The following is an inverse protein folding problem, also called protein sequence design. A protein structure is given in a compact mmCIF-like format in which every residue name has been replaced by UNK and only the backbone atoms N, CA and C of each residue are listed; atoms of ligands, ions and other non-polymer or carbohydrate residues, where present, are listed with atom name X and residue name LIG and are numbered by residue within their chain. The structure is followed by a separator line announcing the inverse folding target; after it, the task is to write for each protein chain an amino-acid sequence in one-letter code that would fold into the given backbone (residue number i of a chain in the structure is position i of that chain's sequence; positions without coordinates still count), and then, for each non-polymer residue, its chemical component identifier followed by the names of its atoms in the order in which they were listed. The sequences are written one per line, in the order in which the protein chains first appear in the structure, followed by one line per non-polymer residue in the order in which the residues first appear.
data_IF_945745512987
#
_entry.id   IF_945745512987
#
_cell.length_a   1.000
_cell.length_b   1.000
_cell.length_c   1.000
_cell.angle_alpha   90.00
_cell.angle_beta   90.00
_cell.angle_gamma   90.00
#
_symmetry.space_group_name_H-M   'P 1'
#
loop_
_entity.id
_entity.type
_entity.pdbx_description
1 polymer ?
#
# COMPACT_ATOMS: atom_id res chain seq x y z
N UNK A 1 15.21 -50.49 -32.51
CA UNK A 1 15.87 -49.09 -32.75
C UNK A 1 14.61 -47.72 -32.43
N UNK A 2 13.50 -47.98 -33.33
CA UNK A 2 12.53 -46.74 -33.95
C UNK A 2 11.90 -46.88 -32.30
N UNK A 3 11.26 -47.67 -32.21
CA UNK A 3 10.42 -47.77 -30.75
C UNK A 3 10.87 -47.04 -29.35
N UNK A 4 12.32 -47.63 -29.09
CA UNK A 4 13.01 -46.47 -28.31
C UNK A 4 13.00 -45.13 -28.32
N UNK A 5 13.60 -44.95 -29.83
CA UNK A 5 13.25 -43.49 -29.83
C UNK A 5 12.34 -42.66 -29.89
N UNK A 6 10.98 -43.38 -30.48
CA UNK A 6 9.75 -42.91 -30.24
C UNK A 6 9.07 -43.10 -28.53
N UNK A 7 9.44 -43.77 -27.50
CA UNK A 7 9.28 -44.09 -26.22
C UNK A 7 10.26 -42.31 -25.24
N UNK A 8 11.20 -42.75 -26.11
CA UNK A 8 12.24 -41.52 -25.43
C UNK A 8 11.82 -39.78 -25.69
N UNK A 9 10.97 -40.13 -26.65
CA UNK A 9 10.64 -38.35 -27.61
C UNK A 9 9.35 -38.27 -26.72
N UNK A 10 8.15 -38.93 -26.56
CA UNK A 10 7.17 -39.26 -25.59
C UNK A 10 7.29 -38.89 -24.13
N UNK A 11 8.27 -39.31 -23.97
CA UNK A 11 8.77 -38.72 -22.38
C UNK A 11 9.70 -37.98 -21.91
N UNK A 12 10.27 -37.20 -22.89
CA UNK A 12 10.92 -35.97 -23.00
C UNK A 12 9.52 -34.57 -23.15
N UNK A 13 9.17 -34.92 -24.58
CA UNK A 13 7.61 -33.80 -24.37
C UNK A 13 6.67 -33.81 -23.27
N UNK A 14 6.98 -34.97 -22.55
CA UNK A 14 5.75 -34.84 -21.22
C UNK A 14 6.84 -34.37 -20.43
N UNK A 15 7.96 -34.41 -20.14
CA UNK A 15 8.90 -33.89 -19.31
C UNK A 15 8.74 -32.32 -19.29
N UNK A 16 8.99 -31.94 -20.46
CA UNK A 16 9.13 -30.44 -20.68
C UNK A 16 7.90 -29.88 -20.76
N UNK A 17 6.71 -30.54 -21.30
CA UNK A 17 5.43 -29.78 -20.37
C UNK A 17 5.09 -29.66 -18.94
N UNK A 18 5.55 -30.29 -18.30
CA UNK A 18 5.55 -30.77 -16.89
C UNK A 18 6.28 -29.32 -16.33
N UNK A 19 7.49 -29.48 -16.95
CA UNK A 19 8.15 -28.35 -16.23
C UNK A 19 7.87 -26.96 -16.60
N UNK A 20 7.61 -26.88 -17.68
CA UNK A 20 6.80 -25.70 -18.05
C UNK A 20 5.39 -25.30 -17.43
N UNK A 21 4.60 -26.04 -17.07
CA UNK A 21 3.54 -26.13 -15.76
C UNK A 21 3.95 -25.81 -14.49
N UNK A 22 4.99 -26.29 -14.21
CA UNK A 22 5.57 -26.01 -12.63
C UNK A 22 6.07 -24.09 -12.89
N UNK A 23 6.63 -24.04 -13.90
CA UNK A 23 6.92 -22.95 -13.81
C UNK A 23 6.62 -21.37 -13.97
N UNK A 24 5.37 -21.86 -14.34
CA UNK A 24 3.94 -21.19 -14.69
C UNK A 24 3.55 -20.97 -13.46
N UNK A 25 3.43 -21.69 -12.81
CA UNK A 25 2.70 -22.25 -11.68
C UNK A 25 3.30 -21.37 -10.71
N UNK A 26 5.03 -21.60 -10.22
CA UNK A 26 5.61 -20.65 -9.21
C UNK A 26 5.43 -19.39 -9.75
N UNK A 27 5.92 -18.56 -10.83
CA UNK A 27 5.48 -17.10 -11.44
C UNK A 27 3.93 -16.58 -10.66
N UNK A 28 3.24 -17.28 -10.85
CA UNK A 28 1.71 -17.05 -10.35
C UNK A 28 1.76 -17.29 -8.68
N UNK A 29 2.27 -18.05 -8.12
CA UNK A 29 2.58 -18.30 -6.86
C UNK A 29 3.04 -17.62 -6.38
N UNK A 30 4.18 -16.70 -6.60
CA UNK A 30 5.35 -15.60 -6.43
C UNK A 30 4.79 -14.28 -6.36
N UNK A 31 3.89 -13.88 -7.42
CA UNK A 31 3.06 -12.69 -7.50
C UNK A 31 1.71 -12.52 -7.01
N UNK A 32 1.28 -13.52 -6.24
CA UNK A 32 -0.33 -13.73 -5.43
C UNK A 32 0.31 -13.27 -3.89
N UNK A 33 1.85 -14.05 -3.48
CA UNK A 33 2.33 -14.17 -2.36
C UNK A 33 2.88 -12.42 -1.95
N UNK A 34 3.53 -11.99 -3.00
CA UNK A 34 4.18 -10.55 -3.01
C UNK A 34 2.57 -9.61 -3.06
N UNK A 35 1.59 -9.41 -3.91
CA UNK A 35 0.52 -9.00 -3.62
C UNK A 35 0.31 -9.11 -2.08
N UNK A 36 -0.27 -10.51 -1.60
CA UNK A 36 -0.27 -10.53 -0.26
C UNK A 36 0.10 -9.54 0.78
N UNK A 37 1.24 -9.54 0.98
CA UNK A 37 2.57 -9.34 1.81
C UNK A 37 2.14 -7.61 1.40
N UNK A 38 2.32 -6.94 0.49
CA UNK A 38 2.22 -5.52 -0.17
C UNK A 38 0.56 -5.06 0.74
N UNK A 39 -0.55 -6.37 1.02
CA UNK A 39 -1.81 -6.03 0.93
C UNK A 39 -1.43 -5.86 2.83
N UNK A 40 -0.65 -7.04 3.22
CA UNK A 40 -0.94 -6.72 5.08
C UNK A 40 -0.05 -5.78 5.15
N UNK A 41 1.06 -5.26 4.87
CA UNK A 41 1.60 -4.27 4.99
C UNK A 41 1.13 -3.01 4.97
N UNK A 42 0.42 -2.28 3.81
CA UNK A 42 -0.48 -1.67 3.42
C UNK A 42 -1.35 -1.25 5.18
N UNK A 43 -2.16 -2.71 5.17
CA UNK A 43 -2.98 -3.23 6.14
C UNK A 43 -2.51 -2.50 7.37
N UNK A 44 -1.98 -3.11 7.82
CA UNK A 44 -0.76 -3.01 9.42
C UNK A 44 -0.79 -1.45 9.85
N UNK A 45 -0.37 -0.48 8.48
CA UNK A 45 -0.16 0.79 8.55
C UNK A 45 -1.23 1.42 8.64
N UNK A 46 -2.28 1.45 7.83
CA UNK A 46 -3.30 1.66 7.79
C UNK A 46 -4.58 1.88 9.01
N UNK A 47 -4.68 0.95 9.65
CA UNK A 47 -5.63 0.38 10.20
C UNK A 47 -4.46 0.40 11.80
N UNK A 48 -3.58 1.30 11.74
CA UNK A 48 -3.19 1.59 13.04
C UNK A 48 -2.69 2.95 12.76
N UNK A 49 -3.61 3.88 11.72
CA UNK A 49 -3.48 5.04 11.75
C UNK A 49 -3.99 6.06 12.69
N UNK A 50 -3.03 6.91 12.90
CA UNK A 50 -3.30 7.54 14.45
C UNK A 50 -3.67 8.95 14.25
N UNK A 51 -4.73 9.77 15.06
CA UNK A 51 -5.24 11.28 14.97
C UNK A 51 -3.96 12.12 15.52
N UNK A 52 -3.09 12.34 15.11
CA UNK A 52 -1.66 12.75 15.52
C UNK A 52 -2.15 13.83 15.59
N UNK A 53 -2.30 14.97 16.65
CA UNK A 53 -2.31 16.51 16.34
C UNK A 53 -0.70 17.07 16.74
N UNK A 54 -0.63 17.78 15.85
CA UNK A 54 1.05 18.50 15.95
C UNK A 54 1.10 19.58 17.32
N UNK A 55 0.14 20.62 17.52
CA UNK A 55 -0.62 20.98 18.46
C UNK A 55 -1.22 20.79 19.31
N UNK A 56 -0.91 20.81 20.93
CA UNK A 56 -2.19 20.75 22.23
C UNK A 56 -3.41 21.75 21.88
N UNK A 57 -2.78 23.07 21.01
CA UNK A 57 -3.79 24.11 21.00
C UNK A 57 -4.95 24.21 19.67
N UNK A 58 -4.52 23.19 18.52
CA UNK A 58 -4.91 23.21 17.58
C UNK A 58 -5.39 21.86 17.14
N UNK A 59 -6.73 21.64 16.95
CA UNK A 59 -7.54 20.34 16.70
C UNK A 59 -6.65 19.63 15.23
N UNK A 60 -6.10 20.36 14.58
CA UNK A 60 -6.07 19.73 13.22
C UNK A 60 -5.33 18.33 13.20
N UNK A 61 -5.38 17.28 12.76
CA UNK A 61 -4.78 16.05 12.43
C UNK A 61 -4.13 15.76 11.26
N UNK A 62 -2.94 15.27 11.54
CA UNK A 62 -2.33 15.21 10.78
C UNK A 62 -2.56 14.05 9.61
N UNK A 63 -3.31 13.94 8.38
CA UNK A 63 -3.84 13.44 7.52
C UNK A 63 -4.10 14.18 6.39
N UNK A 64 -3.33 13.67 5.30
CA UNK A 64 -3.47 13.89 4.40
C UNK A 64 -3.52 13.19 3.33
N UNK A 65 -5.07 13.02 1.99
CA UNK A 65 -4.65 11.98 1.65
C UNK A 65 -5.53 12.75 0.11
N UNK A 66 -5.11 12.68 -1.12
CA UNK A 66 -5.15 12.99 -2.52
C UNK A 66 -5.03 11.22 -3.09
N UNK A 67 -5.68 11.55 -4.46
CA UNK A 67 -6.09 10.42 -5.31
C UNK A 67 -4.81 9.27 -5.55
N UNK A 68 -3.67 10.50 -5.56
CA UNK A 68 -2.53 9.41 -5.71
C UNK A 68 -1.38 9.32 -4.80
N UNK A 69 -1.31 10.19 -3.53
CA UNK A 69 -0.61 10.20 -2.43
C UNK A 69 -1.11 10.63 -1.28
N UNK A 70 -0.95 9.73 0.09
CA UNK A 70 -1.71 9.44 1.24
C UNK A 70 -0.62 9.93 2.53
N UNK A 71 -0.76 10.31 3.01
CA UNK A 71 0.51 10.78 4.40
C UNK A 71 -0.22 11.09 5.67
N UNK A 72 -0.01 9.90 6.56
CA UNK A 72 -0.33 10.06 8.01
C UNK A 72 0.69 9.79 9.26
N UNK A 73 0.54 9.84 10.06
CA UNK A 73 0.95 8.77 11.27
C UNK A 73 0.45 7.81 11.26
N UNK A 74 1.30 6.58 11.50
CA UNK A 74 0.66 5.65 11.96
C UNK A 74 1.65 5.07 13.22
N UNK A 75 0.72 4.11 14.18
CA UNK A 75 0.66 4.04 15.83
C UNK A 75 1.92 2.66 15.29
N UNK A 76 2.17 2.33 14.26
CA UNK A 76 3.17 1.18 13.67
C UNK A 76 4.30 1.42 12.93
N UNK A 77 5.66 1.20 13.73
CA UNK A 77 6.63 1.50 12.94
C UNK A 77 7.61 0.61 12.54
N UNK A 78 7.83 0.27 11.88
CA UNK A 78 9.24 -1.29 11.42
C UNK A 78 10.02 -0.77 11.46
N UNK A 79 11.09 0.28 11.58
CA UNK A 79 12.40 0.83 12.38
C UNK A 79 11.93 1.18 13.62
N UNK A 80 11.48 0.78 14.38
CA UNK A 80 11.34 0.73 16.18
C UNK A 80 10.88 -0.82 15.78
N UNK A 81 10.87 -1.97 15.43
CA UNK A 81 10.20 -3.56 15.45
C UNK A 81 8.57 -3.08 16.26
N UNK A 82 8.45 -2.61 15.49
CA UNK A 82 6.33 -2.90 15.53
C UNK A 82 6.17 -1.72 16.21
N UNK A 83 6.83 -1.02 16.97
CA UNK A 83 6.32 0.09 18.30
C UNK A 83 6.66 1.76 17.52
N UNK A 84 6.09 2.15 18.33
CA UNK A 84 5.89 4.00 18.23
C UNK A 84 5.15 4.46 17.15
N UNK A 85 5.56 5.91 16.70
CA UNK A 85 4.63 7.01 15.98
C UNK A 85 6.04 6.80 14.72
N UNK A 86 5.04 7.02 13.44
CA UNK A 86 5.94 6.84 12.18
C UNK A 86 5.37 7.77 11.07
N UNK A 87 5.72 8.42 10.71
CA UNK A 87 4.82 9.17 9.44
C UNK A 87 4.88 8.54 8.18
N UNK A 88 4.47 8.10 7.92
CA UNK A 88 4.39 6.77 6.43
C UNK A 88 3.33 7.77 5.67
N UNK A 89 4.60 8.18 4.15
CA UNK A 89 3.86 8.27 2.85
C UNK A 89 3.94 7.58 1.98
N UNK A 90 2.33 6.81 1.41
CA UNK A 90 2.52 6.35 0.46
C UNK A 90 1.83 6.96 -0.81
N UNK A 91 2.99 6.74 -1.93
CA UNK A 91 3.12 7.54 -3.37
C UNK A 91 3.13 6.54 -3.92
N UNK A 92 2.14 7.13 -5.30
CA UNK A 92 2.24 6.76 -6.70
C UNK A 92 2.90 7.95 -7.84
N UNK A 93 3.73 7.13 -8.64
CA UNK A 93 4.50 8.26 -9.42
C UNK A 93 4.52 7.20 -11.10
N UNK A 94 3.82 8.66 -11.83
CA UNK A 94 3.67 7.64 -13.32
C UNK A 94 5.40 8.14 -14.18
N UNK A 95 5.88 6.88 -14.39
CA UNK A 95 7.35 6.86 -15.12
C UNK A 95 6.93 6.89 -16.67
N UNK A 96 7.50 7.72 -17.38
CA UNK A 96 7.56 7.71 -18.52
C UNK A 96 6.41 6.91 -19.82
N UNK A 97 6.22 5.62 -19.41
CA UNK A 97 5.39 5.47 -20.13
C UNK A 97 3.89 4.64 -20.00
N UNK A 98 3.30 5.53 -19.18
CA UNK A 98 2.20 5.18 -18.16
C UNK A 98 1.82 4.16 -16.99
N UNK A 99 2.97 3.76 -17.24
CA UNK A 99 3.08 2.57 -15.71
C UNK A 99 3.81 3.73 -14.39
N UNK A 100 3.68 3.45 -13.32
CA UNK A 100 4.27 4.06 -12.57
C UNK A 100 4.99 3.11 -11.44
N UNK A 101 5.57 3.80 -10.13
CA UNK A 101 6.20 3.19 -9.26
C UNK A 101 5.32 4.13 -8.11
N UNK A 102 5.06 2.63 -7.35
CA UNK A 102 4.14 2.64 -6.10
C UNK A 102 5.08 2.60 -4.85
N UNK A 103 5.18 3.41 -3.87
CA UNK A 103 6.26 3.70 -2.88
C UNK A 103 5.27 3.72 -1.63
N UNK A 104 6.59 3.12 -0.15
CA UNK A 104 5.65 3.67 0.93
C UNK A 104 7.23 4.23 1.30
N UNK A 105 7.08 4.93 2.10
CA UNK A 105 8.19 5.99 2.95
C UNK A 105 7.58 6.20 4.59
N UNK A 106 8.63 5.61 5.40
CA UNK A 106 8.52 5.51 6.44
C UNK A 106 9.50 6.36 7.24
N UNK A 107 9.24 7.33 8.02
CA UNK A 107 10.08 8.81 8.80
C UNK A 107 9.64 8.36 10.45
N UNK A 108 11.14 8.43 10.87
CA UNK A 108 10.92 8.63 12.23
C UNK A 108 12.04 9.21 12.84
N UNK A 109 12.10 10.16 13.68
CA UNK A 109 11.13 10.68 13.96
C UNK A 109 10.22 11.48 13.38
N UNK A 110 8.81 11.33 13.76
CA UNK A 110 7.62 12.40 12.81
C UNK A 110 8.54 13.95 12.96
N UNK A 111 8.24 14.39 11.57
CA UNK A 111 8.91 15.85 11.57
C UNK A 111 7.40 17.01 11.35
N UNK A 112 7.60 17.17 12.50
CA UNK A 112 6.60 18.52 12.53
C UNK A 112 7.34 19.35 11.41
N UNK A 113 6.07 20.03 10.88
CA UNK A 113 6.45 21.35 9.67
C UNK A 113 7.07 22.23 10.56
N UNK A 114 8.67 22.71 10.02
CA UNK A 114 9.51 23.66 10.68
C UNK A 114 10.70 23.10 11.68
N UNK A 115 10.89 22.24 11.62
CA UNK A 115 11.78 20.95 11.89
C UNK A 115 12.66 20.70 11.04
N UNK A 116 14.21 21.66 11.10
CA UNK A 116 15.14 21.62 10.35
C UNK A 116 15.54 19.91 9.75
N UNK A 117 16.65 19.59 9.10
CA UNK A 117 16.89 18.18 8.57
C UNK A 117 17.67 17.27 10.02
N UNK A 118 16.52 17.07 10.84
CA UNK A 118 17.91 16.09 11.72
C UNK A 118 17.81 14.62 10.97
N UNK A 119 19.01 13.73 11.47
CA UNK A 119 19.22 12.61 11.09
C UNK A 119 18.26 11.64 11.67
N UNK A 120 16.91 11.57 11.16
CA UNK A 120 16.09 10.93 11.39
C UNK A 120 16.03 9.51 10.11
N UNK A 121 15.49 8.08 10.82
CA UNK A 121 15.26 7.07 10.37
C UNK A 121 14.34 7.30 9.27
N UNK A 122 14.44 6.83 7.83
CA UNK A 122 14.33 6.85 6.67
C UNK A 122 13.99 5.61 5.66
N UNK A 123 13.30 5.13 5.68
CA UNK A 123 12.85 3.72 4.90
C UNK A 123 12.10 3.71 3.76
N UNK A 124 12.57 3.42 2.66
CA UNK A 124 11.56 3.60 1.14
C UNK A 124 11.36 2.44 0.70
N UNK A 125 10.33 1.66 0.79
CA UNK A 125 9.94 0.29 0.02
C UNK A 125 9.15 0.50 -1.17
N UNK A 126 9.61 -0.33 -2.27
CA UNK A 126 8.97 -0.11 -3.35
C UNK A 126 8.13 -0.95 -3.18
N UNK A 127 6.39 -0.94 -3.34
CA UNK A 127 5.34 -1.43 -2.98
C UNK A 127 5.01 -2.55 -4.53
N UNK A 128 5.35 -2.07 -5.79
CA UNK A 128 4.86 -2.32 -6.78
C UNK A 128 5.43 -1.45 -8.07
N UNK A 129 5.97 -2.26 -8.84
CA UNK A 129 6.67 -1.67 -10.42
C UNK A 129 5.46 -1.96 -11.43
N UNK A 130 5.45 -1.17 -12.95
CA UNK A 130 4.48 -1.39 -13.60
C UNK A 130 3.16 -1.00 -13.22
N UNK A 131 2.61 -0.29 -12.65
CA UNK A 131 1.49 0.12 -12.33
C UNK A 131 0.78 0.96 -13.04
N UNK A 132 -0.30 0.74 -13.82
CA UNK A 132 -0.84 1.70 -15.11
C UNK A 132 -1.42 2.68 -14.57
N UNK A 133 -2.65 2.36 -13.22
CA UNK A 133 -3.92 3.11 -12.87
C UNK A 133 -3.29 2.50 -11.14
N UNK A 134 -3.45 3.62 -10.19
CA UNK A 134 -3.46 3.98 -8.89
C UNK A 134 -4.56 4.57 -8.22
N UNK A 135 -5.66 4.65 -7.44
CA UNK A 135 -6.28 5.60 -7.05
C UNK A 135 -6.48 5.19 -5.72
N UNK A 136 -6.35 5.84 -4.66
CA UNK A 136 -7.51 5.91 -3.49
C UNK A 136 -8.18 7.23 -3.06
N UNK A 137 -9.20 6.33 -2.44
CA UNK A 137 -10.59 7.06 -1.66
C UNK A 137 -10.53 6.51 -0.35
N UNK A 138 -11.49 7.85 0.35
CA UNK A 138 -11.61 7.60 1.28
C UNK A 138 -13.12 7.81 2.18
N UNK A 139 -13.56 7.32 3.27
CA UNK A 139 -14.53 6.74 3.43
C UNK A 139 -15.24 7.81 4.87
N UNK A 140 -16.11 8.88 4.39
CA UNK A 140 -15.98 9.74 4.95
C UNK A 140 -16.91 9.65 6.51
N UNK A 141 -16.01 9.90 7.45
CA UNK A 141 -16.42 9.72 8.62
C UNK A 141 -17.33 10.12 9.80
N UNK A 142 -17.83 11.57 8.66
CA UNK A 142 -18.88 12.59 9.53
C UNK A 142 -20.28 12.30 8.14
N UNK A 143 -20.15 11.75 7.37
CA UNK A 143 -21.54 10.93 7.35
C UNK A 143 -22.26 9.86 7.54
N UNK A 144 -23.57 10.23 7.72
CA UNK A 144 -24.34 8.94 8.20
C UNK A 144 -24.26 7.92 7.46
N UNK A 145 -24.29 8.37 5.99
CA UNK A 145 -24.41 7.55 4.63
C UNK A 145 -22.90 6.96 4.33
N UNK A 146 -22.63 5.62 3.95
CA UNK A 146 -21.95 4.91 3.42
C UNK A 146 -21.35 6.22 1.87
N UNK A 147 -20.32 7.07 2.34
CA UNK A 147 -19.91 8.37 1.16
C UNK A 147 -18.35 8.11 1.07
N UNK A 148 -17.64 7.96 -0.43
CA UNK A 148 -16.42 7.73 -0.41
C UNK A 148 -15.93 9.72 -1.53
N UNK A 149 -14.85 9.75 -1.07
CA UNK A 149 -14.62 10.81 -1.67
C UNK A 149 -12.64 10.73 -2.12
N UNK A 150 -12.94 11.40 -3.04
CA UNK A 150 -11.25 11.44 -3.58
C UNK A 150 -10.30 12.15 -2.69
N UNK A 151 -10.23 12.72 -1.75
CA UNK A 151 -9.49 13.28 -1.09
C UNK A 151 -9.81 13.61 0.50
N UNK A 152 -8.85 13.74 1.28
CA UNK A 152 -8.81 13.78 2.70
C UNK A 152 -8.59 14.59 3.32
N UNK A 153 -8.80 15.64 3.91
CA UNK A 153 -7.84 16.81 4.82
C UNK A 153 -8.04 16.50 6.10
N UNK A 154 -7.05 15.64 6.73
CA UNK A 154 -7.71 15.58 8.26
C UNK A 154 -7.33 17.25 9.26
N UNK A 155 -6.67 18.10 8.69
CA UNK A 155 -6.39 19.64 9.32
C UNK A 155 -8.21 20.46 9.28
N UNK A 156 -8.74 20.02 8.02
CA UNK A 156 -10.13 20.77 7.99
C UNK A 156 -11.11 19.87 8.76
N UNK A 157 -10.91 18.77 8.47
CA UNK A 157 -12.36 17.92 8.90
C UNK A 157 -12.42 17.40 10.47
N UNK A 158 -11.13 17.62 10.77
CA UNK A 158 -10.40 17.34 12.39
C UNK A 158 -10.97 15.82 12.55
N UNK A 159 -11.00 14.80 11.34
CA UNK A 159 -11.54 14.05 11.70
C UNK A 159 -10.19 12.69 10.82
N UNK A 160 -10.27 11.30 11.24
CA UNK A 160 -9.59 10.38 10.43
C UNK A 160 -10.89 10.12 9.71
N UNK A 161 -10.51 9.41 7.91
CA UNK A 161 -11.75 8.93 7.24
C UNK A 161 -11.56 7.15 8.13
N UNK A 162 -13.66 6.56 8.13
CA UNK A 162 -13.29 5.33 8.61
C UNK A 162 -12.40 4.41 7.59
N UNK A 163 -12.19 4.88 6.42
CA UNK A 163 -10.91 3.69 5.96
C UNK A 163 -10.62 4.61 4.65
N UNK A 164 -9.77 3.76 4.15
CA UNK A 164 -9.38 3.83 2.96
C UNK A 164 -9.44 2.88 1.80
N UNK A 165 -9.66 2.98 0.65
CA UNK A 165 -9.77 2.12 -0.36
C UNK A 165 -8.78 2.52 -1.79
N UNK A 166 -8.20 1.24 -1.87
CA UNK A 166 -7.01 1.46 -2.51
C UNK A 166 -7.57 0.79 -4.20
N UNK A 167 -7.41 1.08 -5.10
CA UNK A 167 -7.72 0.64 -6.48
C UNK A 167 -6.36 0.65 -7.86
N UNK A 168 -6.29 -0.70 -7.58
CA UNK A 168 -4.70 -0.99 -8.49
C UNK A 168 -4.99 -1.32 -9.77
N UNK A 169 -4.49 -1.39 -11.10
CA UNK A 169 -4.54 -2.02 -12.00
C UNK A 169 -2.86 -2.29 -12.90
N UNK A 170 -2.22 -3.47 -12.41
CA UNK A 170 -0.89 -3.56 -13.30
C UNK A 170 -1.18 -3.78 -15.13
N UNK A 171 -0.09 -3.90 -15.41
CA UNK A 171 0.05 -4.44 -17.34
C UNK A 171 -0.51 -5.47 -17.39
N UNK A 172 -0.83 -6.12 -16.80
CA UNK A 172 -1.88 -7.71 -17.09
C UNK A 172 -3.33 -7.42 -17.09
N UNK A 173 -3.62 -5.99 -16.29
CA UNK A 173 -4.97 -5.71 -16.84
C UNK A 173 -5.70 -6.14 -15.25
N UNK A 174 -5.50 -7.04 -14.66
CA UNK A 174 -6.06 -7.82 -13.73
C UNK A 174 -6.44 -6.62 -12.28
N UNK A 175 -7.63 -6.14 -11.81
CA UNK A 175 -7.70 -4.43 -11.44
C UNK A 175 -7.70 -5.41 -9.34
N UNK A 176 -7.23 -4.60 -9.21
CA UNK A 176 -6.47 -5.40 -7.10
C UNK A 176 -7.90 -3.72 -6.81
N UNK A 177 -8.64 -4.75 -5.97
CA UNK A 177 -9.42 -3.70 -5.02
C UNK A 177 -9.12 -4.00 -3.33
N UNK A 178 -8.78 -3.10 -2.54
CA UNK A 178 -8.12 -3.19 -0.73
C UNK A 178 -8.92 -2.11 -0.26
N UNK A 179 -9.86 -2.25 0.62
CA UNK A 179 -10.57 -1.56 1.56
C UNK A 179 -9.64 -1.94 3.36
N UNK A 180 -9.02 -1.09 3.35
CA UNK A 180 -8.26 -1.04 4.65
C UNK A 180 -9.39 -0.09 6.01
N UNK A 181 -9.66 -0.84 6.96
CA UNK A 181 -10.31 0.11 8.16
C UNK A 181 -9.28 0.84 8.46
N UNK A 182 -9.98 2.32 9.52
CA UNK A 182 -8.63 2.96 10.21
C UNK A 182 -9.31 2.25 11.75
N UNK A 183 -9.05 2.20 12.33
CA UNK A 183 -8.80 1.24 13.84
C UNK A 183 -9.29 2.58 14.74
N UNK A 184 -8.47 3.17 14.84
CA UNK A 184 -8.53 4.49 15.99
C UNK A 184 -9.66 5.55 15.16
N UNK A 185 -11.14 5.80 15.22
CA UNK A 185 -11.40 6.54 15.20
C UNK A 185 -10.98 8.00 16.41
N UNK A 186 -11.28 8.96 16.09
CA UNK A 186 -11.33 10.30 17.01
C UNK A 186 -12.38 10.12 18.14
N UNK A 187 -11.91 10.24 19.29
CA UNK A 187 -13.01 9.98 20.23
C UNK A 187 -13.43 11.71 20.31
N UNK A 188 -14.91 11.29 19.91
CA UNK A 188 -15.52 13.03 19.74
C UNK A 188 -14.94 13.65 21.18
N UNK A 189 -15.08 14.44 21.33
CA UNK A 189 -15.11 15.57 22.62
C UNK A 189 -16.06 15.45 23.30
#
# INVERSE_FOLDING_TARGET
MTLLALIAMTLYGAFFLAHRAVEKAQARSEQSQQLRFVGDLLAGYIRSAYPYRPSLQDPAIFFSGMESQLTFVSALSSGMGGRGMSEIRISWEEEGDGAGLLTLEEQIPLRLEGQGEGAGYRNRVVLGQGVRTFRMDYLDSQSEEERWVEQWNGREKRALPRAVRFNLRGDRGEGIHWVFPIMMGVLAP
#
